data_IF_948019344006
#
_entry.id   IF_948019344006
#
_cell.length_a   1.000
_cell.length_b   1.000
_cell.length_c   1.000
_cell.angle_alpha   90.00
_cell.angle_beta   90.00
_cell.angle_gamma   90.00
#
_symmetry.space_group_name_H-M   'P 1'
#
loop_
_entity.id
_entity.type
_entity.pdbx_description
1 polymer ?
#
# COMPACT_ATOMS: atom_id res chain seq x y z
N UNK A 1 -14.52 30.70 -19.02
CA UNK A 1 -13.77 29.08 -19.08
C UNK A 1 -12.23 29.47 -18.78
N UNK A 2 -12.07 30.49 -18.79
CA UNK A 2 -10.38 30.62 -19.04
C UNK A 2 -9.55 30.42 -17.07
N UNK A 3 -10.59 31.12 -16.22
CA UNK A 3 -10.82 31.23 -14.78
C UNK A 3 -10.45 29.71 -13.90
N UNK A 4 -11.39 28.52 -14.83
CA UNK A 4 -10.61 27.38 -14.44
C UNK A 4 -9.75 26.22 -14.45
N UNK A 5 -9.45 27.07 -15.88
CA UNK A 5 -8.12 26.51 -16.57
C UNK A 5 -6.76 27.20 -15.00
N UNK A 6 -7.32 28.48 -15.02
CA UNK A 6 -6.14 29.23 -14.00
C UNK A 6 -6.30 28.70 -12.79
N UNK A 7 -7.22 28.50 -12.39
CA UNK A 7 -7.75 27.56 -10.94
C UNK A 7 -6.89 25.71 -11.07
N UNK A 8 -6.92 24.93 -11.85
CA UNK A 8 -6.30 23.56 -11.99
C UNK A 8 -4.91 23.76 -12.31
N UNK A 9 -3.89 24.94 -13.06
CA UNK A 9 -2.88 24.95 -13.35
C UNK A 9 -2.31 25.83 -12.00
N UNK A 10 -2.99 26.20 -11.13
CA UNK A 10 -2.61 27.04 -9.73
C UNK A 10 -2.51 26.18 -9.06
N UNK A 11 -3.70 24.68 -8.74
CA UNK A 11 -3.48 23.91 -7.93
C UNK A 11 -2.52 23.07 -8.39
N UNK A 12 -2.34 22.90 -9.81
CA UNK A 12 -0.84 21.69 -10.35
C UNK A 12 0.72 22.14 -9.36
N UNK A 13 0.44 23.75 -9.59
CA UNK A 13 1.96 24.38 -9.29
C UNK A 13 1.56 24.19 -7.64
N UNK A 14 0.82 24.58 -7.16
CA UNK A 14 0.69 23.88 -5.48
C UNK A 14 0.84 22.39 -5.14
N UNK A 15 0.41 21.39 -5.80
CA UNK A 15 0.61 19.82 -5.77
C UNK A 15 1.87 19.73 -6.20
N UNK A 16 2.60 20.17 -7.12
CA UNK A 16 3.64 19.88 -7.93
C UNK A 16 4.99 20.44 -6.94
N UNK A 17 5.15 21.81 -6.39
CA UNK A 17 5.82 22.44 -5.32
C UNK A 17 5.61 21.80 -4.29
N UNK A 18 4.43 20.92 -3.74
CA UNK A 18 4.13 20.31 -2.37
C UNK A 18 4.66 19.10 -2.69
N UNK A 19 4.59 18.60 -3.70
CA UNK A 19 4.96 17.01 -4.24
C UNK A 19 6.69 16.77 -3.98
N UNK A 20 6.85 18.24 -4.58
CA UNK A 20 8.92 17.62 -4.52
C UNK A 20 9.09 18.50 -3.01
N UNK A 21 8.31 19.19 -3.00
CA UNK A 21 9.39 19.87 -0.95
C UNK A 21 9.00 18.97 0.08
N UNK A 22 7.92 17.97 -0.26
CA UNK A 22 8.00 16.91 1.03
C UNK A 22 7.74 15.34 0.57
N UNK A 23 7.25 14.70 -0.60
CA UNK A 23 7.06 13.50 -1.35
C UNK A 23 8.89 13.20 -1.80
N UNK A 24 9.54 13.79 -2.30
CA UNK A 24 10.87 13.90 -2.97
C UNK A 24 12.14 13.57 -1.60
N UNK A 25 11.83 13.94 -0.90
CA UNK A 25 12.42 13.62 0.30
C UNK A 25 12.75 12.24 1.06
N UNK A 26 11.95 11.51 0.31
CA UNK A 26 11.68 10.03 0.45
C UNK A 26 11.94 9.37 -0.13
N UNK A 27 12.83 9.85 -1.30
CA UNK A 27 13.79 9.35 -2.71
C UNK A 27 13.06 7.95 -2.69
N UNK A 28 11.69 7.89 -2.87
CA UNK A 28 11.46 6.12 -3.05
C UNK A 28 12.09 5.29 -2.59
N UNK A 29 11.81 5.14 -1.14
CA UNK A 29 12.65 4.07 -0.38
C UNK A 29 12.15 2.99 -0.28
N UNK A 30 11.03 2.78 -0.89
CA UNK A 30 9.93 1.55 -0.58
C UNK A 30 10.00 0.73 -1.71
N UNK A 31 10.18 1.44 -2.67
CA UNK A 31 10.96 1.45 -4.08
C UNK A 31 12.26 0.50 -4.41
N UNK A 32 13.01 1.31 -3.63
CA UNK A 32 14.34 0.98 -3.49
C UNK A 32 14.73 -0.24 -2.33
N UNK A 33 13.72 -0.49 -1.68
CA UNK A 33 13.98 -1.61 -1.07
C UNK A 33 13.35 -3.02 -1.86
N UNK A 34 12.53 -2.62 -2.44
CA UNK A 34 11.71 -3.99 -3.39
C UNK A 34 12.61 -4.22 -4.62
N UNK A 35 13.20 -3.65 -5.03
CA UNK A 35 13.83 -3.63 -6.42
C UNK A 35 15.30 -4.18 -5.90
N UNK A 36 16.28 -3.60 -4.62
CA UNK A 36 17.08 -3.84 -4.27
C UNK A 36 17.04 -5.08 -3.92
N UNK A 37 16.10 -5.67 -3.12
CA UNK A 37 16.31 -6.93 -2.58
C UNK A 37 15.60 -7.87 -3.59
N UNK A 38 14.96 -7.95 -4.62
CA UNK A 38 14.65 -8.47 -5.49
C UNK A 38 15.78 -8.66 -6.59
N UNK A 39 16.46 -7.42 -6.78
CA UNK A 39 17.88 -7.61 -8.11
C UNK A 39 19.41 -8.29 -7.15
N UNK A 40 18.90 -7.82 -5.85
CA UNK A 40 20.28 -8.95 -5.19
C UNK A 40 19.75 -10.66 -4.82
N UNK A 41 18.59 -10.84 -4.75
CA UNK A 41 17.86 -12.42 -5.40
C UNK A 41 18.43 -12.87 -5.95
N UNK A 42 17.89 -12.34 -7.14
CA UNK A 42 18.25 -12.90 -8.30
C UNK A 42 19.86 -12.53 -9.32
N UNK A 43 20.63 -11.94 -8.83
CA UNK A 43 22.16 -11.60 -8.99
C UNK A 43 22.83 -12.05 -8.53
N UNK A 44 22.77 -12.48 -7.07
CA UNK A 44 23.54 -13.20 -6.79
C UNK A 44 23.18 -14.44 -5.92
N UNK A 45 22.41 -15.16 -6.07
CA UNK A 45 21.48 -16.14 -5.30
C UNK A 45 21.45 -16.33 -3.71
N UNK A 46 21.67 -14.75 -3.58
CA UNK A 46 21.44 -14.67 -1.58
C UNK A 46 20.16 -14.94 -1.21
N UNK A 47 19.58 -15.19 -0.06
CA UNK A 47 18.44 -15.26 0.67
C UNK A 47 17.47 -13.59 0.17
N UNK A 48 16.74 -13.66 -0.46
CA UNK A 48 15.74 -11.94 -0.51
C UNK A 48 15.35 -11.97 0.91
N UNK A 49 15.23 -12.24 1.90
CA UNK A 49 15.00 -12.06 3.40
C UNK A 49 15.98 -11.45 3.80
N UNK A 50 17.05 -11.88 3.99
CA UNK A 50 18.40 -11.31 4.43
C UNK A 50 18.76 -9.86 4.40
N UNK A 51 18.38 -9.56 2.93
CA UNK A 51 18.78 -8.22 2.49
C UNK A 51 18.09 -7.28 3.33
N UNK A 52 19.40 -6.24 3.65
CA UNK A 52 19.48 -5.10 4.17
C UNK A 52 19.23 -3.61 3.49
N UNK A 53 18.31 -2.77 3.43
CA UNK A 53 18.42 -1.51 2.51
C UNK A 53 19.46 -0.93 3.01
N UNK A 54 20.48 -0.08 2.30
CA UNK A 54 20.91 0.93 3.09
C UNK A 54 21.85 0.89 4.47
N UNK A 55 22.14 -0.38 4.26
CA UNK A 55 22.61 -0.51 5.95
C UNK A 55 21.33 -0.49 7.35
N UNK A 56 20.42 -0.49 6.41
CA UNK A 56 19.29 -0.22 7.60
C UNK A 56 18.77 -1.58 8.13
N UNK A 57 17.56 -1.82 9.39
CA UNK A 57 16.95 -2.45 9.40
C UNK A 57 15.68 -3.00 8.53
N UNK A 58 15.33 -2.15 7.44
CA UNK A 58 14.62 -2.50 6.78
C UNK A 58 15.14 -3.31 5.13
N UNK A 59 13.79 -4.55 4.92
CA UNK A 59 14.10 -5.27 4.09
C UNK A 59 13.05 -5.64 3.33
N UNK A 60 12.67 -6.87 2.13
CA UNK A 60 11.79 -7.11 1.95
C UNK A 60 10.74 -7.75 2.87
N UNK A 61 9.81 -7.46 2.76
CA UNK A 61 8.51 -7.76 3.36
C UNK A 61 7.72 -8.70 2.97
N UNK A 62 7.31 -8.80 1.80
CA UNK A 62 6.12 -9.07 0.92
C UNK A 62 5.81 -10.27 0.63
N UNK A 63 5.16 -11.33 0.30
CA UNK A 63 5.53 -12.58 0.19
C UNK A 63 6.22 -12.99 -1.28
N UNK A 64 7.10 -14.01 -1.17
CA UNK A 64 7.84 -14.43 -2.72
C UNK A 64 6.77 -14.10 -3.87
N UNK A 65 5.75 -13.88 -3.95
CA UNK A 65 5.31 -14.36 -5.24
C UNK A 65 4.92 -12.47 -5.61
N UNK A 66 5.42 -11.71 -4.76
CA UNK A 66 5.56 -10.23 -4.98
C UNK A 66 7.27 -10.20 -5.34
N UNK A 67 7.60 -10.79 -4.96
CA UNK A 67 9.17 -10.57 -5.46
C UNK A 67 9.19 -10.96 -6.85
N UNK A 68 8.51 -12.15 -7.73
CA UNK A 68 8.40 -12.90 -8.88
C UNK A 68 7.66 -11.51 -9.73
N UNK A 69 6.52 -11.13 -9.31
CA UNK A 69 5.84 -9.96 -9.79
C UNK A 69 6.58 -8.76 -9.85
N UNK A 70 7.66 -7.88 -9.22
CA UNK A 70 8.55 -6.89 -9.21
C UNK A 70 9.94 -7.95 -9.96
N UNK A 71 10.36 -8.78 -9.78
CA UNK A 71 11.41 -9.16 -11.22
C UNK A 71 11.66 -8.61 -12.47
N UNK A 72 10.37 -7.95 -13.19
CA UNK A 72 11.15 -7.38 -14.42
C UNK A 72 11.64 -6.06 -13.92
N UNK A 73 10.58 -5.43 -13.02
CA UNK A 73 11.25 -3.88 -12.37
C UNK A 73 12.50 -3.91 -11.99
N UNK A 74 12.75 -4.96 -11.23
CA UNK A 74 14.58 -5.21 -10.28
C UNK A 74 15.24 -5.25 -11.23
N UNK A 75 15.22 -5.67 -12.58
CA UNK A 75 16.43 -5.98 -13.50
C UNK A 75 16.42 -4.51 -14.21
N UNK A 76 15.53 -3.23 -14.57
CA UNK A 76 15.59 -2.22 -15.35
C UNK A 76 16.70 -1.41 -14.09
N UNK A 77 17.09 0.34 -14.77
CA UNK A 77 17.99 1.15 -14.30
C UNK A 77 16.98 1.53 -13.26
N UNK A 78 17.61 2.28 -12.75
CA UNK A 78 16.89 3.29 -11.17
C UNK A 78 15.48 4.06 -11.99
N UNK A 79 16.29 4.92 -12.69
CA UNK A 79 15.10 5.72 -13.13
C UNK A 79 14.26 5.61 -14.02
N UNK A 80 14.41 4.00 -15.05
CA UNK A 80 13.40 3.31 -15.46
C UNK A 80 12.34 2.63 -14.36
N UNK A 81 12.82 2.18 -13.61
CA UNK A 81 11.85 1.58 -12.41
C UNK A 81 10.91 2.65 -11.43
N UNK A 82 11.67 4.08 -11.03
CA UNK A 82 10.93 4.95 -10.55
C UNK A 82 9.91 5.35 -11.91
N UNK A 83 9.95 6.03 -13.10
CA UNK A 83 9.06 6.41 -14.14
C UNK A 83 8.10 4.79 -14.59
N UNK A 84 8.46 3.77 -14.32
CA UNK A 84 7.25 2.97 -14.76
C UNK A 84 6.43 2.76 -13.42
N UNK A 85 7.13 2.80 -11.80
CA UNK A 85 6.48 2.93 -10.38
C UNK A 85 5.34 3.89 -10.50
N UNK A 86 5.76 5.21 -11.20
CA UNK A 86 4.87 6.54 -11.22
C UNK A 86 4.05 6.22 -12.92
N UNK A 87 4.43 5.41 -13.50
CA UNK A 87 2.98 5.85 -14.47
C UNK A 87 2.20 4.78 -14.12
N UNK A 88 2.46 3.52 -13.42
CA UNK A 88 1.52 2.44 -12.86
C UNK A 88 0.57 3.21 -12.04
N UNK A 89 1.41 4.00 -10.72
CA UNK A 89 0.07 4.55 -10.04
C UNK A 89 -0.76 5.49 -10.67
N UNK A 90 -0.44 6.56 -11.90
CA UNK A 90 -1.01 7.48 -12.18
C UNK A 90 -1.81 6.54 -12.58
N UNK A 91 -1.65 6.12 -13.50
CA UNK A 91 -3.01 5.15 -14.28
C UNK A 91 -3.89 4.52 -13.34
N UNK A 92 -3.43 4.14 -12.21
CA UNK A 92 -4.05 3.18 -11.14
C UNK A 92 -5.25 4.65 -10.54
N UNK A 93 -4.46 5.49 -10.09
CA UNK A 93 -5.45 7.07 -9.89
C UNK A 93 -6.61 6.98 -10.83
N UNK A 94 -6.39 7.42 -12.34
CA UNK A 94 -7.13 7.80 -13.32
C UNK A 94 -7.90 6.52 -13.40
N UNK A 95 -8.06 5.14 -13.05
CA UNK A 95 -8.87 4.38 -13.20
C UNK A 95 -9.94 4.32 -12.29
N UNK A 96 -9.47 4.65 -10.89
CA UNK A 96 -9.99 4.96 -9.47
C UNK A 96 -11.07 5.86 -10.09
N UNK A 97 -10.53 6.68 -9.97
CA UNK A 97 -11.36 8.67 -10.16
C UNK A 97 -12.47 8.40 -11.62
N UNK A 98 -12.33 7.07 -12.24
CA UNK A 98 -13.13 6.81 -13.25
C UNK A 98 -14.44 5.61 -12.74
N UNK A 99 -14.14 4.89 -11.50
CA UNK A 99 -14.74 3.97 -10.76
C UNK A 99 -15.78 4.61 -10.08
N UNK A 100 -15.20 5.93 -9.38
CA UNK A 100 -15.59 6.43 -8.17
C UNK A 100 -16.22 7.90 -8.63
N UNK A 101 -15.80 8.86 -9.51
CA UNK A 101 -15.59 9.87 -9.79
C UNK A 101 -17.93 9.65 -10.77
N UNK A 102 -19.06 10.14 -10.33
CA UNK A 102 -19.90 10.37 -11.28
C UNK A 102 -19.87 10.61 -12.40
N UNK A 103 -20.14 10.02 -13.58
CA UNK A 103 -19.81 10.07 -15.23
C UNK A 103 -20.65 11.94 -15.45
N UNK A 104 -21.08 12.24 -15.00
CA UNK A 104 -21.80 13.69 -14.82
C UNK A 104 -20.56 14.74 -14.50
N UNK A 105 -19.63 14.50 -13.39
CA UNK A 105 -18.45 15.60 -12.98
C UNK A 105 -17.34 14.93 -14.20
N UNK A 106 -17.10 13.51 -14.47
CA UNK A 106 -16.08 13.12 -15.66
C UNK A 106 -16.51 13.56 -16.66
N UNK A 107 -17.10 13.90 -17.23
CA UNK A 107 -17.61 14.92 -18.09
C UNK A 107 -16.79 16.35 -18.84
N UNK A 108 -16.91 17.19 -17.11
CA UNK A 108 -16.51 18.12 -16.98
C UNK A 108 -14.91 18.29 -16.92
N UNK A 109 -13.89 17.93 -17.46
CA UNK A 109 -12.30 17.57 -17.52
C UNK A 109 -12.13 18.61 -16.67
N UNK A 110 -11.68 19.55 -16.47
CA UNK A 110 -11.50 20.75 -15.10
C UNK A 110 -11.58 20.16 -13.98
N UNK A 111 -12.81 19.54 -13.57
CA UNK A 111 -12.83 18.82 -12.29
C UNK A 111 -12.64 17.61 -12.43
N UNK A 112 -12.63 16.59 -13.24
CA UNK A 112 -11.63 15.37 -13.52
C UNK A 112 -10.10 15.85 -12.97
N UNK A 113 -9.87 16.74 -13.46
CA UNK A 113 -7.82 17.49 -12.86
C UNK A 113 -7.82 17.95 -11.61
N UNK A 114 -8.72 18.58 -11.08
CA UNK A 114 -8.60 19.06 -9.78
C UNK A 114 -9.56 17.34 -8.90
N UNK A 115 -9.86 16.62 -9.07
CA UNK A 115 -10.59 15.24 -8.20
C UNK A 115 -8.78 14.80 -8.69
N UNK A 116 -8.16 14.91 -9.64
CA UNK A 116 -6.76 13.54 -9.55
C UNK A 116 -5.76 14.91 -8.67
N UNK A 117 -5.82 16.03 -8.75
CA UNK A 117 -4.96 16.74 -8.06
C UNK A 117 -5.23 16.69 -6.39
N UNK A 118 -6.62 16.45 -6.12
CA UNK A 118 -7.38 16.10 -4.60
C UNK A 118 -6.63 14.95 -4.52
N UNK A 119 -6.35 13.82 -4.91
CA UNK A 119 -6.25 12.55 -4.31
C UNK A 119 -4.48 12.30 -4.17
N UNK A 120 -3.77 13.37 -5.51
CA UNK A 120 -2.54 13.21 -5.11
C UNK A 120 -1.64 14.14 -3.86
N UNK A 121 -3.11 15.20 -3.03
CA UNK A 121 -3.06 15.48 -1.96
C UNK A 121 -3.25 14.51 -0.80
N UNK A 122 -3.78 13.50 -1.05
CA UNK A 122 -4.50 12.84 0.06
C UNK A 122 -3.36 12.03 0.59
N UNK A 123 -3.06 11.44 1.64
CA UNK A 123 -2.22 11.26 2.10
C UNK A 123 -1.75 9.92 2.24
N UNK A 124 -2.64 9.14 1.99
CA UNK A 124 -2.48 7.47 1.65
C UNK A 124 -1.88 7.79 -0.26
N UNK A 125 -2.73 8.39 -0.82
CA UNK A 125 -1.59 8.24 -2.45
C UNK A 125 -0.56 9.38 -2.26
N UNK A 126 -0.69 10.79 -1.79
CA UNK A 126 0.75 10.97 -1.53
C UNK A 126 2.27 10.16 -1.01
N UNK A 127 1.63 9.05 0.11
CA UNK A 127 2.72 8.53 0.31
C UNK A 127 3.06 7.41 -0.38
N UNK A 128 1.97 6.56 -1.21
CA UNK A 128 2.38 5.78 -2.11
C UNK A 128 3.43 5.94 -3.26
N UNK A 129 2.60 7.66 -3.84
CA UNK A 129 3.80 8.49 -4.66
C UNK A 129 5.39 8.47 -3.82
N UNK A 130 5.35 8.73 -2.79
CA UNK A 130 6.75 9.07 -2.33
C UNK A 130 7.61 8.18 -1.92
N UNK A 131 7.03 6.98 -1.34
CA UNK A 131 7.88 5.57 -1.29
C UNK A 131 8.20 4.69 -2.83
N UNK A 132 6.90 4.75 -3.46
CA UNK A 132 6.37 4.31 -4.59
C UNK A 132 6.46 2.40 -4.53
N UNK A 133 5.12 2.89 -3.44
CA UNK A 133 4.57 1.64 -3.06
C UNK A 133 3.69 1.45 -4.41
N UNK A 134 3.18 -0.12 -3.84
CA UNK A 134 1.98 -0.82 -5.02
C UNK A 134 0.72 -0.41 -4.76
N UNK A 135 0.82 0.24 -3.25
CA UNK A 135 -0.79 0.31 -2.38
C UNK A 135 -1.97 0.57 -3.80
N UNK A 136 -1.61 1.33 -4.34
CA UNK A 136 -2.86 1.91 -5.24
C UNK A 136 -3.07 0.62 -6.49
N UNK A 137 -2.21 -0.09 -6.16
CA UNK A 137 -2.77 -1.47 -7.71
C UNK A 137 -3.22 -2.21 -6.62
N UNK A 138 -3.01 -2.56 -5.61
CA UNK A 138 -3.31 -3.43 -4.57
C UNK A 138 -5.23 -2.85 -4.32
N UNK A 139 -5.49 -1.70 -4.26
CA UNK A 139 -6.94 -0.97 -4.53
C UNK A 139 -7.26 -1.49 -5.39
N UNK A 140 -6.41 -1.06 -6.74
CA UNK A 140 -7.06 -1.48 -7.61
C UNK A 140 -7.65 -2.75 -8.06
N UNK A 141 -7.18 -3.57 -7.86
CA UNK A 141 -7.32 -4.93 -8.02
C UNK A 141 -8.32 -5.85 -6.94
N UNK A 142 -8.77 -5.04 -5.76
CA UNK A 142 -9.74 -5.58 -5.24
C UNK A 142 -11.36 -4.76 -5.39
N UNK A 143 -10.82 -3.05 -5.59
CA UNK A 143 -11.89 -2.63 -6.47
C UNK A 143 -12.74 -3.17 -7.62
N UNK A 144 -11.86 -3.64 -8.46
CA UNK A 144 -11.99 -4.23 -9.64
C UNK A 144 -12.95 -5.86 -9.45
N UNK A 145 -12.35 -6.15 -8.52
CA UNK A 145 -12.60 -7.45 -8.17
C UNK A 145 -13.90 -7.11 -7.41
N UNK A 146 -14.28 -6.56 -6.74
CA UNK A 146 -15.85 -6.27 -6.07
C UNK A 146 -17.02 -5.29 -7.08
N UNK A 147 -16.14 -4.71 -8.25
CA UNK A 147 -17.12 -4.38 -8.62
C UNK A 147 -17.65 -5.30 -10.15
N UNK A 148 -16.51 -6.56 -10.32
CA UNK A 148 -17.06 -6.96 -11.41
C UNK A 148 -16.96 -8.76 -10.55
N UNK A 149 -18.31 -9.13 -10.59
CA UNK A 149 -18.25 -9.90 -9.08
C UNK A 149 -17.52 -11.76 -10.18
N UNK A 150 -17.44 -11.59 -11.26
CA UNK A 150 -16.68 -12.63 -11.95
C UNK A 150 -15.52 -12.72 -11.75
N UNK A 151 -14.69 -11.96 -11.54
CA UNK A 151 -12.96 -11.69 -11.15
C UNK A 151 -13.26 -10.95 -9.39
N UNK A 152 -14.21 -10.88 -8.53
CA UNK A 152 -13.76 -10.12 -7.50
C UNK A 152 -12.90 -11.81 -6.27
N UNK A 153 -13.09 -13.09 -6.54
CA UNK A 153 -12.02 -13.52 -5.90
C UNK A 153 -10.72 -13.18 -6.34
N UNK A 154 -10.53 -13.44 -7.52
CA UNK A 154 -9.05 -13.28 -8.26
C UNK A 154 -8.47 -12.05 -7.97
N UNK A 155 -9.22 -10.82 -7.85
CA UNK A 155 -8.73 -9.78 -7.24
C UNK A 155 -8.14 -9.43 -5.95
N UNK A 156 -9.00 -10.49 -5.00
CA UNK A 156 -8.46 -10.14 -3.93
C UNK A 156 -7.57 -10.88 -3.58
N UNK A 157 -7.92 -12.29 -3.96
CA UNK A 157 -6.29 -13.09 -4.21
C UNK A 157 -4.55 -12.61 -4.50
N UNK A 158 -4.89 -11.98 -5.94
CA UNK A 158 -3.72 -11.75 -6.25
C UNK A 158 -3.44 -10.52 -5.26
N UNK A 159 -4.28 -9.73 -4.72
CA UNK A 159 -3.64 -8.35 -4.05
C UNK A 159 -3.26 -8.92 -2.58
N UNK A 160 -3.64 -10.20 -2.06
CA UNK A 160 -3.06 -11.00 -0.89
C UNK A 160 -2.14 -11.65 -0.84
N UNK A 161 -1.48 -11.90 -2.52
CA UNK A 161 -0.62 -12.87 -2.45
C UNK A 161 0.87 -11.81 -2.68
N UNK A 162 0.63 -10.54 -3.49
CA UNK A 162 1.47 -9.77 -3.30
C UNK A 162 1.42 -9.04 -1.97
N UNK A 163 0.95 -8.45 -1.59
CA UNK A 163 1.16 -7.75 -0.07
C UNK A 163 0.09 -8.50 0.93
N UNK A 164 0.08 -9.68 2.16
CA UNK A 164 -0.88 -9.92 3.15
C UNK A 164 -2.47 -8.94 3.48
N UNK A 165 -2.23 -7.76 3.67
CA UNK A 165 -2.58 -6.88 3.94
C UNK A 165 -4.22 -7.12 3.48
N UNK A 166 -4.38 -6.89 1.95
CA UNK A 166 -6.06 -7.23 1.71
C UNK A 166 -7.04 -8.73 1.60
N UNK A 167 -5.69 -9.83 2.76
CA UNK A 167 -6.52 -11.04 3.06
C UNK A 167 -7.75 -10.53 3.49
N UNK A 168 -7.92 -9.69 4.08
CA UNK A 168 -8.86 -9.24 5.20
C UNK A 168 -10.13 -9.03 4.68
N UNK A 169 -10.40 -8.92 2.83
CA UNK A 169 -11.18 -9.18 1.84
C UNK A 169 -11.92 -10.26 2.16
N UNK A 170 -11.31 -11.39 2.20
CA UNK A 170 -11.62 -12.90 2.18
C UNK A 170 -12.66 -13.00 3.45
N UNK A 171 -12.42 -12.38 4.41
CA UNK A 171 -13.09 -11.98 5.61
C UNK A 171 -14.60 -11.05 5.44
N UNK A 172 -14.23 -9.71 4.70
CA UNK A 172 -15.25 -9.53 3.99
C UNK A 172 -16.80 -10.09 3.27
N UNK A 173 -15.70 -11.16 2.35
CA UNK A 173 -16.27 -12.09 1.48
C UNK A 173 -17.58 -12.65 2.39
N UNK A 174 -16.50 -13.95 3.29
CA UNK A 174 -17.50 -14.66 4.09
C UNK A 174 -18.68 -13.85 5.45
N UNK A 175 -18.51 -12.32 5.86
CA UNK A 175 -19.40 -11.99 5.92
C UNK A 175 -20.59 -11.32 5.42
N UNK A 176 -20.31 -11.35 4.18
CA UNK A 176 -21.28 -10.77 3.13
C UNK A 176 -22.33 -11.96 2.26
N UNK A 177 -21.46 -13.21 3.09
CA UNK A 177 -22.07 -14.55 2.33
C UNK A 177 -21.63 -15.05 1.39
N UNK A 178 -20.66 -14.26 0.61
CA UNK A 178 -20.50 -14.35 -1.21
C UNK A 178 -18.94 -15.73 -0.68
N UNK A 179 -19.45 -16.69 -0.58
CA UNK A 179 -18.56 -17.72 -0.49
C UNK A 179 -17.83 -18.34 -1.48
N UNK A 180 -18.75 -18.44 -2.70
CA UNK A 180 -17.82 -18.86 -4.18
C UNK A 180 -16.43 -17.44 -4.36
N UNK A 181 -16.83 -15.95 -4.38
CA UNK A 181 -15.74 -15.40 -4.49
C UNK A 181 -14.75 -15.32 -3.38
N UNK A 182 -15.26 -15.82 -1.94
CA UNK A 182 -14.15 -16.04 -1.12
C UNK A 182 -13.31 -17.50 -1.06
N UNK A 183 -13.67 -18.32 -1.68
CA UNK A 183 -13.40 -19.19 -2.13
C UNK A 183 -12.54 -19.73 -3.25
N UNK A 184 -12.64 -18.79 -3.98
CA UNK A 184 -11.80 -18.13 -5.13
C UNK A 184 -10.66 -16.97 -4.99
N UNK A 185 -10.85 -16.20 -4.22
CA UNK A 185 -9.70 -15.51 -3.43
C UNK A 185 -8.46 -16.24 -2.68
N UNK A 186 -8.86 -17.45 -1.75
CA UNK A 186 -8.18 -18.57 -0.90
C UNK A 186 -7.75 -19.32 -2.54
N UNK A 187 -8.43 -19.86 -3.30
CA UNK A 187 -7.53 -20.12 -4.53
C UNK A 187 -6.84 -20.02 -5.22
N UNK A 188 -6.73 -18.47 -5.53
CA UNK A 188 -6.10 -17.91 -6.42
C UNK A 188 -4.74 -17.49 -5.89
N UNK A 189 -4.83 -16.68 -4.28
CA UNK A 189 -3.72 -16.35 -3.37
C UNK A 189 -2.65 -17.92 -3.26
N UNK A 190 -3.15 -18.97 -2.98
CA UNK A 190 -2.83 -20.22 -2.57
C UNK A 190 -2.03 -20.45 -4.03
N UNK A 191 -2.74 -20.67 -5.28
CA UNK A 191 -1.90 -20.97 -6.28
C UNK A 191 -0.81 -20.02 -6.58
N UNK A 192 -1.24 -18.48 -6.21
CA UNK A 192 0.49 -17.78 -6.99
C UNK A 192 1.10 -17.93 -5.85
N UNK A 193 1.17 -18.50 -4.03
CA UNK A 193 2.07 -19.05 -3.57
C UNK A 193 2.61 -20.29 -3.35
N UNK A 194 1.87 -20.85 -4.21
CA UNK A 194 2.31 -22.67 -4.42
C UNK A 194 3.04 -21.96 -5.94
N UNK A 195 3.02 -21.65 -6.94
CA UNK A 195 3.73 -20.90 -7.98
C UNK A 195 4.82 -20.62 -7.52
N UNK A 196 4.91 -19.31 -6.55
CA UNK A 196 6.32 -18.83 -6.13
C UNK A 196 6.79 -19.53 -5.14
N UNK A 197 6.58 -20.66 -4.44
CA UNK A 197 7.33 -21.83 -3.95
C UNK A 197 7.93 -22.72 -4.99
N UNK A 198 7.40 -22.99 -5.79
CA UNK A 198 8.00 -23.63 -6.94
C UNK A 198 9.16 -22.72 -7.62
N UNK A 199 9.09 -21.90 -7.96
CA UNK A 199 10.17 -21.14 -8.51
C UNK A 199 11.26 -20.39 -7.39
N UNK A 200 10.47 -19.97 -5.86
CA UNK A 200 11.57 -19.95 -5.14
C UNK A 200 11.42 -20.32 -3.68
N UNK A 201 11.54 -21.48 -3.69
CA UNK A 201 12.01 -22.50 -2.40
C UNK A 201 11.64 -21.77 -1.16
N UNK A 202 13.79 -21.97 -1.45
CA UNK A 202 14.26 -21.41 -0.11
C UNK A 202 13.69 -19.92 0.28
N UNK A 203 13.52 -18.87 -0.33
CA UNK A 203 12.59 -17.93 -0.28
C UNK A 203 10.90 -18.12 0.67
N UNK A 204 10.64 -18.87 -0.09
CA UNK A 204 9.10 -19.06 0.47
C UNK A 204 8.87 -20.18 2.04
N UNK A 205 9.92 -21.24 2.09
CA UNK A 205 10.50 -21.38 3.40
C UNK A 205 10.38 -20.15 3.87
N UNK A 206 11.82 -19.14 4.34
CA UNK A 206 11.42 -18.30 4.91
C UNK A 206 10.91 -17.67 5.29
N UNK A 207 10.05 -16.94 4.17
CA UNK A 207 8.84 -16.12 4.49
C UNK A 207 7.93 -16.72 5.22
N UNK A 208 7.41 -18.23 5.62
CA UNK A 208 6.65 -18.38 6.22
C UNK A 208 6.74 -19.14 7.11
N UNK A 209 8.33 -19.29 7.26
CA UNK A 209 8.79 -19.82 8.80
C UNK A 209 9.33 -18.78 10.19
N UNK A 210 10.32 -17.92 8.71
CA UNK A 210 10.96 -16.70 10.07
C UNK A 210 10.04 -15.27 9.65
N UNK A 211 10.60 -14.75 8.62
CA UNK A 211 10.46 -13.77 8.38
C UNK A 211 8.93 -13.10 8.35
N UNK A 212 8.07 -13.64 8.04
CA UNK A 212 6.48 -13.13 8.39
C UNK A 212 6.14 -12.54 10.20
N UNK A 213 6.75 -13.68 10.59
CA UNK A 213 6.80 -13.93 12.46
C UNK A 213 7.83 -12.90 12.95
N UNK A 214 8.98 -11.90 12.64
CA UNK A 214 9.70 -11.33 13.02
C UNK A 214 9.42 -9.25 12.54
N UNK A 215 8.75 -9.96 13.40
CA UNK A 215 8.05 -7.99 13.37
C UNK A 215 8.91 -6.76 13.59
N UNK A 216 9.94 -7.03 13.98
CA UNK A 216 11.36 -6.03 13.89
C UNK A 216 11.55 -5.45 13.21
N UNK A 217 11.73 -6.32 11.50
CA UNK A 217 12.15 -5.99 10.19
C UNK A 217 10.80 -5.03 9.71
N UNK A 218 9.50 -4.32 9.84
CA UNK A 218 8.95 -3.52 9.16
C UNK A 218 8.67 -2.45 10.22
N UNK A 219 9.73 -2.08 11.30
CA UNK A 219 9.79 -0.72 11.63
C UNK A 219 9.32 -0.77 13.07
N UNK A 220 9.38 0.25 13.76
CA UNK A 220 9.12 0.72 15.19
C UNK A 220 7.61 1.20 15.10
N UNK A 221 6.99 0.17 16.05
CA UNK A 221 5.20 0.30 16.19
C UNK A 221 4.81 2.13 17.00
N UNK A 222 5.41 2.21 17.33
CA UNK A 222 5.36 3.49 18.73
C UNK A 222 5.29 4.39 17.43
N UNK A 223 5.96 4.70 16.02
CA UNK A 223 6.23 5.84 15.07
C UNK A 223 5.06 6.40 14.74
N UNK A 224 4.87 7.97 14.93
CA UNK A 224 3.88 8.63 14.72
C UNK A 224 3.51 7.84 13.02
N UNK A 225 3.80 7.99 12.30
CA UNK A 225 2.93 7.49 10.83
C UNK A 225 2.57 5.85 10.38
N UNK A 226 2.54 5.25 12.24
CA UNK A 226 1.95 4.34 12.35
C UNK A 226 0.54 4.01 12.87
N UNK A 227 -0.60 4.10 11.61
CA UNK A 227 -1.64 4.67 12.15
C UNK A 227 -2.69 3.63 12.49
N UNK A 228 -2.18 2.05 12.91
CA UNK A 228 -2.40 1.18 13.39
C UNK A 228 -2.72 0.54 14.63
N UNK A 229 -4.31 0.30 14.91
CA UNK A 229 -4.47 0.28 16.35
C UNK A 229 -3.33 0.28 17.37
N UNK A 230 -2.44 -0.92 16.91
CA UNK A 230 -1.12 -1.57 17.86
C UNK A 230 0.08 -0.58 17.50
N UNK A 231 0.02 0.66 16.72
CA UNK A 231 0.51 1.51 17.12
C UNK A 231 0.24 2.45 17.64
N UNK A 232 -1.08 3.06 17.97
CA UNK A 232 -1.59 3.83 18.78
C UNK A 232 -1.66 2.99 20.18
N UNK A 233 -1.65 1.96 20.34
CA UNK A 233 -1.81 1.18 22.14
C UNK A 233 -0.36 1.71 22.30
N UNK A 234 0.39 0.96 21.70
CA UNK A 234 2.34 1.32 21.64
C UNK A 234 2.48 2.83 21.92
N UNK A 235 2.20 3.78 21.53
CA UNK A 235 2.41 5.52 21.79
C UNK A 235 1.95 5.48 22.95
N UNK A 236 0.43 5.06 23.78
CA UNK A 236 0.22 5.27 24.75
C UNK A 236 0.61 4.39 25.74
N UNK A 237 1.75 3.73 25.55
CA UNK A 237 2.38 2.90 26.39
C UNK A 237 1.22 1.82 27.63
N UNK A 238 0.25 1.26 26.80
CA UNK A 238 -0.53 0.49 27.57
C UNK A 238 -0.32 -1.07 27.26
N UNK A 239 -0.71 -1.62 28.19
CA UNK A 239 -1.24 -2.87 28.20
C UNK A 239 -1.47 -3.32 26.50
N UNK A 240 -0.79 -4.55 25.72
CA UNK A 240 -1.41 -4.84 24.63
C UNK A 240 -2.65 -5.88 24.76
N UNK A 241 -3.26 -5.91 25.76
CA UNK A 241 -4.87 -6.31 25.65
C UNK A 241 -5.68 -5.17 24.94
N UNK A 242 -5.56 -4.03 25.66
CA UNK A 242 -6.41 -2.98 24.64
C UNK A 242 -5.98 -3.13 22.98
N UNK A 243 -5.24 -3.16 22.64
CA UNK A 243 -5.25 -3.65 21.39
C UNK A 243 -5.78 -4.34 21.14
N UNK A 244 -6.05 -5.75 21.50
CA UNK A 244 -7.09 -6.57 21.41
C UNK A 244 -8.53 -6.14 21.24
N UNK A 245 -8.94 -5.23 22.59
CA UNK A 245 -10.40 -4.80 22.82
C UNK A 245 -10.33 -3.86 21.53
N UNK A 246 -9.70 -3.42 21.27
CA UNK A 246 -9.48 -1.66 20.70
C UNK A 246 -10.32 -2.59 18.62
N UNK A 247 -9.16 -3.97 18.61
CA UNK A 247 -9.62 -4.54 17.38
C UNK A 247 -11.18 -5.00 17.66
N UNK A 248 -11.32 -5.93 18.59
CA UNK A 248 -12.53 -6.56 18.79
C UNK A 248 -13.44 -5.32 18.77
N UNK A 249 -13.96 -4.24 19.50
CA UNK A 249 -14.82 -3.01 19.24
C UNK A 249 -14.69 -2.56 17.66
N UNK A 250 -13.65 -2.74 17.13
CA UNK A 250 -14.02 -1.86 15.61
C UNK A 250 -14.55 -3.71 14.56
N UNK A 251 -14.17 -5.07 14.69
CA UNK A 251 -14.76 -5.79 14.47
C UNK A 251 -16.27 -5.65 14.56
N UNK A 252 -16.53 -5.16 15.70
CA UNK A 252 -18.19 -5.99 16.13
C UNK A 252 -18.90 -4.89 15.45
N UNK A 253 -18.28 -3.40 15.44
CA UNK A 253 -19.40 -2.62 14.98
C UNK A 253 -19.01 -2.45 13.16
N UNK A 254 -18.33 -3.12 12.64
CA UNK A 254 -17.73 -3.61 11.07
C UNK A 254 -19.44 -4.38 11.05
N UNK A 255 -18.76 -5.77 11.79
CA UNK A 255 -20.30 -6.61 11.35
C UNK A 255 -21.33 -6.35 11.78
N UNK A 256 -21.90 -5.37 12.71
CA UNK A 256 -23.17 -4.44 12.60
C UNK A 256 -23.65 -3.65 11.86
N UNK A 257 -22.77 -2.92 11.28
CA UNK A 257 -22.85 -2.09 10.28
C UNK A 257 -23.28 -2.51 9.03
N UNK A 258 -22.32 -3.56 8.64
CA UNK A 258 -22.62 -4.66 7.30
C UNK A 258 -23.60 -4.97 7.34
N UNK A 259 -24.31 -6.09 8.50
CA UNK A 259 -25.27 -6.31 8.79
C UNK A 259 -26.69 -5.42 8.21
N UNK A 260 -26.40 -4.03 8.83
CA UNK A 260 -27.71 -3.22 8.29
C UNK A 260 -27.63 -2.35 6.94
N UNK A 261 -26.67 -2.67 6.59
CA UNK A 261 -26.52 -2.16 5.14
C UNK A 261 -26.23 -2.44 4.22
N UNK A 262 -26.05 -3.85 3.98
CA UNK A 262 -26.18 -5.05 3.06
C UNK A 262 -24.58 -4.94 2.48
N UNK A 263 -24.34 -6.08 1.67
CA UNK A 263 -23.23 -6.58 0.97
C UNK A 263 -23.25 -5.75 -0.66
N UNK A 264 -22.27 -4.62 -0.69
CA UNK A 264 -21.73 -4.68 -2.21
C UNK A 264 -20.93 -2.83 -1.90
N UNK A 265 -20.23 -2.48 -0.99
CA UNK A 265 -20.05 -0.91 -1.44
C UNK A 265 -18.82 -0.52 -1.24
N UNK A 266 -18.12 -0.62 -2.44
CA UNK A 266 -17.16 -0.50 -2.74
C UNK A 266 -16.16 0.90 -2.29
N UNK A 267 -16.62 1.73 -1.65
CA UNK A 267 -15.98 2.72 -0.69
C UNK A 267 -15.82 1.89 1.18
N UNK A 268 -15.83 0.79 1.47
CA UNK A 268 -15.62 -0.52 2.36
C UNK A 268 -13.90 -0.87 1.77
N UNK A 269 -13.92 -0.98 0.54
CA UNK A 269 -12.88 -1.40 -0.12
C UNK A 269 -11.45 0.01 0.43
N UNK A 270 -11.97 1.37 -0.18
CA UNK A 270 -11.38 2.14 -0.52
C UNK A 270 -11.01 2.73 1.67
N UNK A 271 -11.99 2.25 2.35
CA UNK A 271 -11.89 2.58 3.70
C UNK A 271 -10.75 1.39 4.51
N UNK A 272 -11.09 0.28 4.23
CA UNK A 272 -10.19 -1.19 4.41
C UNK A 272 -8.65 -0.78 4.26
N UNK A 273 -8.33 -0.84 2.86
CA UNK A 273 -7.26 -0.45 2.30
C UNK A 273 -6.21 1.05 2.78
N UNK A 274 -7.05 1.86 2.59
CA UNK A 274 -6.78 3.60 3.79
C UNK A 274 -5.90 3.12 4.80
N UNK A 275 -6.95 2.34 5.62
CA UNK A 275 -7.03 2.23 7.09
C UNK A 275 -5.30 1.14 7.03
N UNK A 276 -5.38 0.16 6.32
CA UNK A 276 -3.98 -0.68 6.55
C UNK A 276 -2.57 -0.21 6.33
N UNK A 277 -2.28 0.61 6.78
CA UNK A 277 -1.63 1.68 6.76
C UNK A 277 -0.10 1.05 7.55
N UNK A 278 0.87 -0.33 6.98
CA UNK A 278 1.89 -0.91 7.45
C UNK A 278 3.00 0.59 7.26
N UNK A 279 3.82 1.19 8.38
CA UNK A 279 4.39 2.23 8.41
C UNK A 279 5.92 1.55 8.70
N UNK A 280 6.71 1.84 7.10
CA UNK A 280 8.18 1.37 7.52
C UNK A 280 9.39 2.80 7.40
N UNK A 281 8.97 3.38 7.14
CA UNK A 281 9.80 4.60 7.07
C UNK A 281 10.27 5.07 8.74
N UNK A 282 11.14 4.78 9.40
CA UNK A 282 12.32 5.57 10.21
C UNK A 282 13.17 6.29 9.19
N UNK A 283 13.26 7.23 9.22
CA UNK A 283 14.36 8.54 8.79
C UNK A 283 15.87 7.39 8.60
N UNK A 284 16.01 6.82 7.79
CA UNK A 284 17.74 6.54 7.96
C UNK A 284 18.38 7.41 6.69
N UNK A 285 18.74 8.96 7.43
CA UNK A 285 20.16 9.40 6.91
C UNK A 285 20.80 9.95 8.71
N UNK A 286 21.38 9.25 9.11
CA UNK A 286 22.21 9.60 10.85
C UNK A 286 22.02 11.19 10.86
N UNK A 287 21.21 12.03 10.79
CA UNK A 287 20.66 13.35 11.41
C UNK A 287 19.74 13.39 12.16
N UNK A 288 19.41 14.01 13.24
CA UNK A 288 18.56 13.95 14.03
C UNK A 288 17.24 14.77 13.21
N UNK A 289 15.98 14.99 13.33
CA UNK A 289 15.28 15.73 13.06
C UNK A 289 15.26 17.14 13.06
N UNK A 290 15.98 17.61 14.45
CA UNK A 290 16.18 19.23 14.99
C UNK A 290 17.62 19.42 14.14
N UNK A 291 17.80 19.17 12.83
CA UNK A 291 19.29 19.56 12.27
C UNK A 291 18.90 20.16 10.87
N UNK A 292 17.59 19.84 10.16
CA UNK A 292 17.13 20.12 8.59
C UNK A 292 16.26 21.06 8.50
N UNK A 293 15.79 21.35 9.72
CA UNK A 293 14.61 23.16 9.73
C UNK A 293 15.32 24.37 10.18
N UNK A 294 15.44 25.45 9.02
CA UNK A 294 16.20 26.69 9.45
C UNK A 294 15.64 27.34 10.52
N UNK A 295 14.10 26.89 11.08
CA UNK A 295 13.25 27.84 11.66
C UNK A 295 13.26 26.98 13.15
N UNK A 296 13.78 26.05 13.44
CA UNK A 296 13.97 25.71 15.19
C UNK A 296 14.98 25.76 15.40
N UNK A 297 15.77 27.10 14.93
CA UNK A 297 16.89 27.71 15.85
C UNK A 297 16.11 29.06 16.44
N UNK A 298 15.28 28.58 17.23
CA UNK A 298 14.69 29.38 18.57
C UNK A 298 14.83 28.86 20.14
N UNK A 299 15.51 29.46 21.05
CA UNK A 299 15.65 29.43 22.51
C UNK A 299 15.40 28.03 23.19
#
# INVERSE_FOLDING_TARGET
MRGRWFLVLFAAVVVGVFTVTVPTFREFFDLGVYRGAVQHWLLTGEDLYAFRYQESVYGFTYPPFAALVLSPLALTSWPVAVAVSLIVNVFCVILLLRWFLPPALRRISWLSALAFLAVLLFEPARDTFSFGQVNLVLLVLVTAGLRYPCWAGVGIGLAAAIKLTPAVFVGYLLLTRQYRSAAIAVGTAAGATVLAALIAPQASRVFWTEALWDTGRVGKLEYVSNQSLRGVVARLDVSSVWWLVAVLIVVVCWVWWLRGNGAANPAVAVALTVGMRSSAATFTSGRPWRLRWPWSRRT
#
